data_IF_980476664914
#
_entry.id   IF_980476664914
#
_cell.length_a   1.000
_cell.length_b   1.000
_cell.length_c   1.000
_cell.angle_alpha   90.00
_cell.angle_beta   90.00
_cell.angle_gamma   90.00
#
_symmetry.space_group_name_H-M   'P 1'
#
loop_
_entity.id
_entity.type
_entity.pdbx_description
1 polymer ?
#
# COMPACT_ATOMS: atom_id res chain seq x y z
N UNK A 1 115.60 13.81 198.21
CA UNK A 1 114.42 13.97 198.64
C UNK A 1 113.11 14.30 197.97
N UNK A 2 113.70 15.46 197.54
CA UNK A 2 112.60 15.92 196.38
C UNK A 2 111.97 15.22 195.35
N UNK A 3 112.62 14.21 194.76
CA UNK A 3 112.51 13.70 193.48
C UNK A 3 111.30 12.88 193.37
N UNK A 4 110.62 13.21 194.65
CA UNK A 4 109.14 11.99 194.89
C UNK A 4 108.51 13.30 194.06
N UNK A 5 108.28 14.15 194.89
CA UNK A 5 107.04 15.64 194.60
C UNK A 5 106.91 15.95 193.19
N UNK A 6 108.68 15.95 192.58
CA UNK A 6 108.91 15.74 191.00
C UNK A 6 108.02 14.71 190.44
N UNK A 7 108.32 13.76 191.04
CA UNK A 7 107.37 12.89 190.05
C UNK A 7 105.65 12.41 190.12
N UNK A 8 105.09 12.41 191.63
CA UNK A 8 104.13 12.94 192.11
C UNK A 8 102.94 13.71 191.09
N UNK A 9 103.62 15.18 191.10
CA UNK A 9 103.12 15.81 190.59
C UNK A 9 103.45 16.16 189.13
N UNK A 10 104.17 15.76 188.43
CA UNK A 10 104.82 15.22 187.24
C UNK A 10 103.62 14.13 186.60
N UNK A 11 103.17 13.04 187.12
CA UNK A 11 102.28 12.07 187.06
C UNK A 11 101.28 12.68 186.99
N UNK A 12 100.53 13.61 188.10
CA UNK A 12 99.03 13.83 187.97
C UNK A 12 99.29 14.40 186.99
N UNK A 13 99.67 16.14 187.00
CA UNK A 13 99.54 16.92 185.59
C UNK A 13 99.94 15.77 184.67
N UNK A 14 100.58 14.90 184.16
CA UNK A 14 100.49 14.20 183.14
C UNK A 14 99.14 13.22 183.01
N UNK A 15 98.53 12.40 184.23
CA UNK A 15 97.44 12.06 184.02
C UNK A 15 95.88 12.98 183.49
N UNK A 16 96.20 13.91 184.24
CA UNK A 16 95.02 15.13 183.77
C UNK A 16 95.36 15.69 182.21
N UNK A 17 96.67 15.31 181.82
CA UNK A 17 96.93 15.86 180.84
C UNK A 17 96.21 14.86 179.94
N UNK A 18 96.88 13.34 180.41
CA UNK A 18 96.52 12.26 179.21
C UNK A 18 94.84 12.23 179.20
N UNK A 19 94.00 12.53 180.14
CA UNK A 19 92.26 12.45 180.26
C UNK A 19 92.28 13.54 179.22
N UNK A 20 92.67 14.36 179.73
CA UNK A 20 92.31 16.19 178.87
C UNK A 20 92.88 15.32 177.36
N UNK A 21 93.75 14.94 176.95
CA UNK A 21 94.28 14.56 175.36
C UNK A 21 93.44 13.18 174.73
N UNK A 22 92.88 12.50 175.73
CA UNK A 22 92.19 11.15 175.16
C UNK A 22 90.72 11.84 174.70
N UNK A 23 90.06 12.50 175.86
CA UNK A 23 88.90 13.32 175.63
C UNK A 23 89.02 14.54 174.31
N UNK A 24 90.56 14.88 173.97
CA UNK A 24 89.94 15.62 173.02
C UNK A 24 90.21 14.97 171.56
N UNK A 25 91.58 14.02 171.55
CA UNK A 25 91.01 12.88 170.37
C UNK A 25 90.36 11.86 170.18
N UNK A 26 89.12 11.66 171.06
CA UNK A 26 87.52 11.05 170.89
C UNK A 26 86.95 12.01 170.42
N UNK A 27 86.78 13.19 170.57
CA UNK A 27 86.35 14.37 170.19
C UNK A 27 86.95 14.71 168.64
N UNK A 28 87.98 14.75 168.65
CA UNK A 28 88.09 15.18 167.34
C UNK A 28 88.37 14.42 166.31
N UNK A 29 88.03 12.78 166.63
CA UNK A 29 87.72 11.86 166.01
C UNK A 29 86.22 11.77 165.36
N UNK A 30 85.80 12.05 166.35
CA UNK A 30 84.09 12.05 166.37
C UNK A 30 83.97 13.12 165.30
N UNK A 31 84.50 14.59 165.17
CA UNK A 31 84.37 15.71 164.52
C UNK A 31 84.69 15.50 163.52
N UNK A 32 86.14 14.90 163.01
CA UNK A 32 86.44 14.17 161.66
C UNK A 32 85.33 13.37 161.27
N UNK A 33 84.94 12.54 161.68
CA UNK A 33 83.81 11.40 161.06
C UNK A 33 82.46 12.47 160.59
N UNK A 34 82.20 13.15 161.34
CA UNK A 34 81.15 14.31 161.08
C UNK A 34 81.59 14.74 160.32
N UNK A 35 82.89 15.34 159.86
CA UNK A 35 82.73 16.49 158.82
C UNK A 35 83.25 15.66 157.64
N UNK A 36 83.48 14.05 157.65
CA UNK A 36 83.51 13.20 156.65
C UNK A 36 82.49 13.02 155.76
N UNK A 37 81.35 12.55 156.85
CA UNK A 37 80.11 12.23 156.54
C UNK A 37 79.07 13.68 155.89
N UNK A 38 79.58 14.83 156.19
CA UNK A 38 79.31 15.73 155.72
C UNK A 38 79.84 16.13 154.62
N UNK A 39 81.33 16.16 153.87
CA UNK A 39 81.72 16.16 153.02
C UNK A 39 80.73 15.42 152.25
N UNK A 40 80.89 13.78 151.88
CA UNK A 40 80.08 13.00 151.92
C UNK A 40 78.55 13.30 151.19
N UNK A 41 77.71 13.87 152.28
CA UNK A 41 76.80 14.41 152.54
C UNK A 41 76.51 15.31 150.73
N UNK A 42 77.59 16.28 151.23
CA UNK A 42 77.54 17.65 149.91
C UNK A 42 78.12 17.19 148.80
N UNK A 43 78.67 15.92 149.13
CA UNK A 43 79.26 15.43 147.67
C UNK A 43 77.95 14.71 146.75
N UNK A 44 77.45 14.55 147.63
CA UNK A 44 75.65 13.61 146.96
C UNK A 44 74.72 14.76 146.97
N UNK A 45 74.77 15.86 147.50
CA UNK A 45 73.87 16.84 147.71
C UNK A 45 74.05 17.81 146.29
N UNK A 46 75.55 17.93 145.52
CA UNK A 46 76.34 18.38 144.60
C UNK A 46 76.10 16.98 143.07
N UNK A 47 76.06 15.91 143.74
CA UNK A 47 75.80 14.84 142.29
C UNK A 47 73.86 14.84 141.98
N UNK A 48 72.77 14.54 143.34
CA UNK A 48 71.85 14.95 143.17
C UNK A 48 71.23 16.09 142.22
N UNK A 49 72.03 17.31 141.89
CA UNK A 49 71.79 18.85 141.79
C UNK A 49 72.16 18.59 140.08
N UNK A 50 73.31 18.12 139.96
CA UNK A 50 73.92 17.81 138.75
C UNK A 50 72.42 16.26 137.67
N UNK A 51 72.48 15.26 138.02
CA UNK A 51 71.14 14.79 138.05
C UNK A 51 69.99 15.55 138.20
N UNK A 52 69.54 16.54 138.65
CA UNK A 52 68.09 17.35 138.39
C UNK A 52 68.28 17.83 136.81
N UNK A 53 69.70 18.83 136.93
CA UNK A 53 69.68 19.53 135.80
C UNK A 53 69.93 18.87 134.94
N UNK A 54 70.58 17.76 134.68
CA UNK A 54 70.77 16.59 133.49
C UNK A 54 69.16 16.29 133.26
N UNK A 55 68.54 15.64 134.22
CA UNK A 55 66.79 15.23 133.88
C UNK A 55 66.42 16.26 133.42
N UNK A 56 66.61 17.38 133.67
CA UNK A 56 65.87 19.12 133.05
C UNK A 56 65.85 18.93 131.80
N UNK A 57 67.56 19.26 131.42
CA UNK A 57 67.87 18.85 129.94
C UNK A 57 67.00 17.99 129.35
N UNK A 58 67.02 16.58 129.66
CA UNK A 58 66.60 15.30 128.89
C UNK A 58 65.10 16.05 128.73
N UNK A 59 64.23 16.59 129.82
CA UNK A 59 62.91 16.71 129.33
C UNK A 59 62.59 17.55 128.80
N UNK A 60 63.43 18.52 128.84
CA UNK A 60 63.70 19.92 127.18
C UNK A 60 63.69 19.23 126.34
N UNK A 61 64.97 18.39 126.00
CA UNK A 61 64.75 17.81 124.53
C UNK A 61 64.00 17.12 124.55
N UNK A 62 63.62 15.93 125.33
CA UNK A 62 61.87 15.12 124.87
C UNK A 62 60.94 16.31 124.66
N UNK A 63 60.77 17.33 125.35
CA UNK A 63 60.00 17.79 124.94
C UNK A 63 59.58 18.73 123.82
N UNK A 64 61.32 18.59 123.20
CA UNK A 64 61.40 19.46 121.73
C UNK A 64 61.00 18.35 120.75
N UNK A 65 61.94 17.05 121.06
CA UNK A 65 61.37 15.78 119.79
C UNK A 65 59.93 15.34 120.03
N UNK A 66 58.84 15.52 120.73
CA UNK A 66 57.53 15.63 120.73
C UNK A 66 57.14 16.85 119.48
N UNK A 67 57.79 17.80 119.80
CA UNK A 67 56.74 19.59 118.64
C UNK A 67 57.59 18.85 117.55
N UNK A 68 58.76 18.62 117.19
CA UNK A 68 59.42 17.90 115.92
C UNK A 68 58.56 16.71 115.35
N UNK A 69 58.17 15.91 116.13
CA UNK A 69 57.68 14.69 115.71
C UNK A 69 55.99 15.33 115.38
N UNK A 70 55.19 15.97 116.41
CA UNK A 70 53.97 16.63 115.38
C UNK A 70 54.07 17.47 114.42
N UNK A 71 55.23 17.92 114.12
CA UNK A 71 55.44 19.30 113.03
C UNK A 71 55.88 18.42 111.79
N UNK A 72 56.75 17.08 112.11
CA UNK A 72 56.49 15.76 111.00
C UNK A 72 55.45 15.14 110.77
N UNK A 73 54.65 15.17 111.72
CA UNK A 73 53.15 14.46 111.20
C UNK A 73 52.64 15.52 110.46
N UNK A 74 52.44 16.49 110.96
CA UNK A 74 51.72 17.18 109.91
C UNK A 74 52.29 17.76 108.72
N UNK A 75 53.54 17.65 108.27
CA UNK A 75 54.10 17.90 107.07
C UNK A 75 54.07 16.56 106.05
N UNK A 76 53.92 14.84 106.76
CA UNK A 76 53.46 13.76 106.53
C UNK A 76 51.61 13.89 105.80
N UNK A 77 51.27 14.38 106.43
CA UNK A 77 49.79 14.85 106.05
C UNK A 77 49.33 15.88 105.53
N UNK A 78 49.81 17.04 105.57
CA UNK A 78 50.01 17.37 103.62
C UNK A 78 50.18 17.19 102.73
N UNK A 79 51.58 16.04 102.75
CA UNK A 79 52.18 15.54 101.60
C UNK A 79 51.44 14.36 100.91
N UNK A 80 50.24 13.82 101.68
CA UNK A 80 49.32 12.80 101.66
C UNK A 80 48.54 13.62 101.05
N UNK A 81 47.47 14.50 101.78
CA UNK A 81 47.06 15.22 100.77
C UNK A 81 47.32 15.95 99.20
N UNK A 82 48.58 16.54 99.06
CA UNK A 82 49.12 16.73 97.51
C UNK A 82 49.18 15.54 97.07
N UNK A 83 49.79 14.89 97.87
CA UNK A 83 49.77 13.03 96.89
C UNK A 83 48.27 13.03 96.19
N UNK A 84 47.21 12.91 96.98
CA UNK A 84 45.55 12.43 96.53
C UNK A 84 45.20 13.55 95.49
N UNK A 85 45.45 15.26 95.73
CA UNK A 85 45.29 15.68 94.60
C UNK A 85 45.69 15.62 93.41
N UNK A 86 47.08 15.55 93.43
CA UNK A 86 47.85 14.63 91.79
C UNK A 86 47.86 13.67 91.18
N UNK A 87 47.18 12.73 91.77
CA UNK A 87 46.68 11.63 91.66
C UNK A 87 45.24 11.46 91.12
N UNK A 88 44.24 12.54 91.48
CA UNK A 88 43.20 12.95 90.98
C UNK A 88 43.24 13.72 89.41
N UNK A 89 44.17 14.34 89.46
CA UNK A 89 44.30 15.68 88.39
C UNK A 89 44.83 14.97 87.46
N UNK A 90 45.51 13.91 87.43
CA UNK A 90 46.27 12.75 86.92
C UNK A 90 45.22 12.19 85.70
N UNK A 91 44.27 11.09 86.96
CA UNK A 91 43.18 10.69 86.81
C UNK A 91 42.07 11.32 85.59
N UNK A 92 41.91 12.59 85.87
CA UNK A 92 41.05 13.12 84.82
C UNK A 92 41.73 13.72 83.49
N UNK A 93 43.02 13.96 83.86
CA UNK A 93 44.04 14.48 82.73
C UNK A 93 44.06 13.16 81.12
N UNK A 94 44.24 11.73 82.08
CA UNK A 94 44.25 10.26 81.42
C UNK A 94 42.58 10.26 80.69
N UNK A 95 41.87 10.66 81.92
CA UNK A 95 40.48 10.47 80.82
C UNK A 95 40.12 11.42 79.99
N UNK A 96 40.61 12.43 80.09
CA UNK A 96 40.03 13.20 78.76
C UNK A 96 41.10 13.40 77.89
N UNK A 97 42.23 12.92 78.09
CA UNK A 97 43.38 12.54 76.59
C UNK A 97 42.68 11.61 75.80
N UNK A 98 41.82 10.15 76.75
CA UNK A 98 41.28 9.26 76.24
C UNK A 98 40.49 9.51 74.87
N UNK A 99 38.87 10.27 75.90
CA UNK A 99 38.12 10.82 75.37
C UNK A 99 38.48 11.52 74.15
N UNK A 100 39.94 12.28 74.11
CA UNK A 100 39.94 12.73 72.90
C UNK A 100 40.52 12.28 72.00
N UNK A 101 41.18 11.00 72.08
CA UNK A 101 41.70 10.14 71.55
C UNK A 101 40.87 9.26 70.81
N UNK A 102 39.55 8.72 71.40
CA UNK A 102 38.71 8.14 71.39
C UNK A 102 37.60 9.07 70.34
N UNK A 103 37.47 10.55 69.64
CA UNK A 103 36.91 11.26 69.17
C UNK A 103 37.28 11.36 67.80
N UNK A 104 39.36 11.62 67.84
CA UNK A 104 39.81 11.46 66.88
C UNK A 104 40.08 10.10 66.24
N UNK A 105 39.63 8.84 66.71
CA UNK A 105 39.44 7.65 66.26
C UNK A 105 38.22 7.82 64.90
N UNK A 106 37.22 8.11 65.82
CA UNK A 106 35.99 8.23 65.06
C UNK A 106 36.05 9.23 63.51
N UNK A 107 36.78 10.51 63.80
CA UNK A 107 36.79 11.71 62.84
C UNK A 107 37.92 10.27 61.97
N UNK A 108 38.62 10.13 61.84
CA UNK A 108 39.90 9.03 60.98
C UNK A 108 38.69 8.21 60.51
N UNK A 109 37.68 7.44 60.70
CA UNK A 109 37.54 6.15 60.43
C UNK A 109 35.92 7.09 59.46
N UNK A 110 35.35 8.16 59.97
CA UNK A 110 34.72 8.37 59.02
C UNK A 110 35.52 9.37 57.61
N UNK A 111 36.63 10.03 58.05
CA UNK A 111 36.94 9.99 56.35
C UNK A 111 37.57 9.16 55.69
N UNK A 112 37.56 7.50 56.74
CA UNK A 112 38.41 6.88 55.44
C UNK A 112 36.63 6.52 54.71
N UNK A 113 35.68 6.43 55.75
CA UNK A 113 34.78 5.89 55.39
C UNK A 113 34.28 7.05 53.65
N UNK A 114 34.31 8.94 54.03
CA UNK A 114 34.20 9.22 53.08
C UNK A 114 35.28 9.21 51.45
N UNK A 115 36.37 8.70 51.66
CA UNK A 115 37.45 8.74 50.73
C UNK A 115 37.05 7.15 49.83
N UNK A 116 36.49 5.74 50.71
CA UNK A 116 35.69 4.92 50.45
C UNK A 116 34.46 5.15 49.26
N UNK A 117 33.69 6.14 49.28
CA UNK A 117 32.40 6.82 48.76
C UNK A 117 33.33 7.39 47.34
N UNK A 118 34.18 8.64 47.41
CA UNK A 118 34.31 8.96 46.44
C UNK A 118 35.15 8.32 45.48
N UNK A 119 35.94 6.96 46.01
CA UNK A 119 36.50 6.05 44.96
C UNK A 119 35.81 5.29 44.11
N UNK A 120 34.09 5.13 44.81
CA UNK A 120 32.74 4.45 44.30
C UNK A 120 32.23 5.12 43.22
N UNK A 121 32.21 6.56 43.90
CA UNK A 121 31.82 7.43 42.37
C UNK A 121 33.23 7.55 41.35
N UNK A 122 33.93 7.62 41.69
CA UNK A 122 34.76 7.84 40.53
C UNK A 122 34.71 6.50 39.25
N UNK A 123 34.80 5.47 39.99
CA UNK A 123 34.69 4.25 39.23
C UNK A 123 32.83 4.16 38.44
N UNK A 124 31.76 5.14 39.21
CA UNK A 124 30.87 4.69 38.34
C UNK A 124 30.76 5.95 37.42
N UNK A 125 31.22 7.15 37.25
CA UNK A 125 31.87 8.10 36.31
C UNK A 125 32.57 7.69 35.42
N UNK A 126 33.38 6.84 35.55
CA UNK A 126 34.46 6.44 34.46
C UNK A 126 33.92 5.07 33.27
N UNK A 127 32.65 4.53 34.36
CA UNK A 127 31.69 3.78 33.37
C UNK A 127 30.76 4.62 32.71
N UNK A 128 30.37 5.25 33.16
CA UNK A 128 29.64 6.67 32.26
C UNK A 128 30.44 7.37 30.98
N UNK A 129 31.36 7.29 31.44
CA UNK A 129 32.24 7.90 30.23
C UNK A 129 32.50 7.02 29.54
N UNK A 130 32.79 5.49 29.48
CA UNK A 130 33.18 4.77 28.79
C UNK A 130 31.52 4.41 27.52
N UNK A 131 30.05 4.51 28.58
CA UNK A 131 29.22 4.28 27.72
C UNK A 131 29.27 5.34 26.75
N UNK A 132 29.35 6.81 27.14
CA UNK A 132 29.20 8.00 26.36
C UNK A 132 29.85 7.77 24.67
N UNK A 133 31.21 7.22 25.58
CA UNK A 133 32.09 7.02 24.11
C UNK A 133 31.71 6.23 23.30
N UNK A 134 30.66 5.15 23.47
CA UNK A 134 30.31 3.84 22.79
C UNK A 134 28.75 4.35 21.98
N UNK A 135 27.78 5.57 22.54
CA UNK A 135 27.10 6.19 22.00
C UNK A 135 27.67 7.04 21.05
N UNK A 136 28.68 7.91 21.25
CA UNK A 136 29.09 8.77 20.20
C UNK A 136 29.89 7.81 18.96
N UNK A 137 30.50 7.03 19.04
CA UNK A 137 30.99 5.69 18.16
C UNK A 137 29.86 5.23 16.99
N UNK A 138 28.47 5.07 18.07
CA UNK A 138 27.27 4.26 17.38
C UNK A 138 26.68 6.09 16.10
N UNK A 139 26.39 7.05 17.14
CA UNK A 139 26.11 8.28 16.53
C UNK A 139 26.84 8.42 15.27
N UNK A 140 28.00 8.62 15.38
CA UNK A 140 28.66 8.35 14.21
C UNK A 140 29.00 7.55 13.29
N UNK A 141 28.26 6.72 13.14
CA UNK A 141 27.76 5.29 12.08
C UNK A 141 26.75 5.88 11.51
N UNK A 142 25.68 6.06 12.42
CA UNK A 142 24.28 6.41 12.13
C UNK A 142 24.25 7.88 10.85
N UNK A 143 25.43 8.63 11.66
CA UNK A 143 25.60 9.51 10.39
C UNK A 143 26.32 9.23 9.35
N UNK A 144 27.40 8.48 9.27
CA UNK A 144 27.98 7.77 8.03
C UNK A 144 26.77 7.33 7.09
N UNK A 145 25.98 6.55 7.73
CA UNK A 145 24.70 5.57 7.21
C UNK A 145 23.82 6.43 6.35
N UNK A 146 23.51 8.24 7.11
CA UNK A 146 22.71 8.75 5.95
C UNK A 146 23.21 9.44 5.15
N UNK A 147 24.59 9.38 5.09
CA UNK A 147 25.34 10.19 3.96
C UNK A 147 25.19 9.41 3.08
N UNK A 148 25.34 8.07 3.32
CA UNK A 148 25.22 6.97 1.83
C UNK A 148 23.68 7.15 1.41
N UNK A 149 22.39 7.07 2.81
CA UNK A 149 21.07 7.60 2.00
C UNK A 149 20.87 8.30 1.05
N UNK A 150 21.16 9.66 1.54
CA UNK A 150 21.51 10.87 1.09
C UNK A 150 21.75 10.89 -0.48
N UNK A 151 23.13 10.03 -0.58
CA UNK A 151 23.82 9.86 -1.79
C UNK A 151 22.76 9.05 -2.72
N UNK A 152 21.69 7.84 -2.39
CA UNK A 152 21.13 6.90 -2.85
C UNK A 152 20.23 7.51 -3.43
N UNK A 153 19.62 8.57 -2.39
CA UNK A 153 18.30 9.75 -2.92
C UNK A 153 18.25 10.62 -3.76
N UNK A 154 20.31 11.33 -3.89
CA UNK A 154 19.78 11.92 -5.00
C UNK A 154 19.98 11.00 -6.62
N UNK A 155 20.95 10.34 -6.02
CA UNK A 155 20.86 9.24 -7.60
C UNK A 155 19.27 9.25 -8.18
N UNK A 156 18.70 8.63 -7.45
CA UNK A 156 17.03 8.27 -7.69
C UNK A 156 16.36 9.47 -8.32
N UNK A 157 16.53 10.70 -7.60
CA UNK A 157 16.70 12.05 -7.65
C UNK A 157 16.92 12.52 -9.77
N UNK A 158 17.97 12.14 -10.05
CA UNK A 158 18.52 12.56 -11.02
C UNK A 158 17.71 11.44 -12.05
N UNK A 159 17.82 10.43 -11.59
CA UNK A 159 16.86 8.84 -12.85
C UNK A 159 15.97 9.89 -12.82
N UNK A 160 15.31 10.31 -11.80
CA UNK A 160 13.59 10.31 -11.94
C UNK A 160 13.68 11.39 -13.15
N UNK A 161 14.42 12.91 -13.07
CA UNK A 161 14.69 13.78 -14.02
C UNK A 161 14.93 13.27 -15.71
N UNK A 162 15.75 12.33 -15.51
CA UNK A 162 15.88 11.69 -16.70
C UNK A 162 14.88 11.03 -17.83
N UNK A 163 13.78 10.01 -16.69
CA UNK A 163 12.75 9.61 -17.13
C UNK A 163 11.76 10.51 -17.54
N UNK A 164 11.76 11.70 -16.59
CA UNK A 164 10.94 12.51 -17.22
C UNK A 164 11.34 13.33 -18.23
N UNK A 165 12.23 13.70 -18.56
CA UNK A 165 12.84 14.35 -20.33
C UNK A 165 12.25 13.44 -20.96
N UNK A 166 12.41 12.33 -21.18
CA UNK A 166 12.28 10.77 -21.46
C UNK A 166 10.57 10.94 -22.17
N UNK A 167 10.30 10.85 -20.96
CA UNK A 167 8.64 10.58 -21.42
C UNK A 167 8.20 12.24 -21.84
N UNK A 168 8.77 13.17 -21.80
CA UNK A 168 8.11 14.69 -22.44
C UNK A 168 8.39 14.26 -24.10
N UNK A 169 9.70 13.95 -24.33
CA UNK A 169 10.17 13.85 -25.41
C UNK A 169 9.22 12.68 -26.54
N UNK A 170 8.79 11.57 -25.90
CA UNK A 170 7.98 10.58 -26.59
C UNK A 170 6.31 11.47 -26.88
N UNK A 171 6.00 12.20 -25.90
CA UNK A 171 4.83 13.10 -25.78
C UNK A 171 4.60 14.17 -27.03
N UNK A 172 6.22 14.60 -27.20
CA UNK A 172 6.24 15.59 -28.43
C UNK A 172 6.14 14.86 -30.00
N UNK A 173 6.78 13.59 -29.49
CA UNK A 173 6.52 12.71 -31.13
C UNK A 173 5.12 12.31 -31.52
N UNK A 174 4.54 11.67 -29.97
CA UNK A 174 3.23 11.42 -30.81
C UNK A 174 2.31 11.96 -31.15
N UNK A 175 2.32 13.54 -30.58
CA UNK A 175 1.68 15.02 -31.19
C UNK A 175 1.99 14.99 -32.83
N UNK A 176 3.24 15.13 -32.84
CA UNK A 176 3.77 15.14 -34.28
C UNK A 176 3.04 14.41 -35.33
N UNK A 177 3.17 13.02 -34.53
CA UNK A 177 2.23 12.05 -35.18
C UNK A 177 0.99 12.18 -35.44
N UNK A 178 0.42 12.69 -34.37
CA UNK A 178 -1.31 12.82 -34.28
C UNK A 178 -1.65 13.67 -35.55
N UNK A 179 -1.10 14.97 -36.13
CA UNK A 179 -1.28 16.23 -36.42
C UNK A 179 -0.77 15.46 -38.05
N UNK A 180 -0.17 14.61 -38.17
CA UNK A 180 0.40 13.94 -39.48
C UNK A 180 -0.96 12.98 -39.59
N UNK A 181 -1.15 12.20 -38.87
CA UNK A 181 -2.39 11.41 -39.37
C UNK A 181 -3.91 12.35 -39.43
N UNK A 182 -3.85 13.29 -38.96
CA UNK A 182 -5.56 14.21 -38.99
C UNK A 182 -5.00 14.78 -40.38
N UNK A 183 -3.47 15.05 -40.97
CA UNK A 183 -3.59 15.31 -42.31
C UNK A 183 -4.04 14.39 -43.52
N UNK A 184 -3.74 13.31 -43.19
CA UNK A 184 -3.51 12.09 -44.13
C UNK A 184 -5.31 11.72 -44.10
N UNK A 185 -6.13 11.73 -43.22
CA UNK A 185 -7.28 11.79 -42.90
C UNK A 185 -7.95 12.65 -43.72
N UNK A 186 -7.37 14.03 -43.78
CA UNK A 186 -7.99 15.11 -44.50
C UNK A 186 -7.93 14.80 -45.84
N UNK A 187 -6.55 14.19 -46.61
CA UNK A 187 -6.58 14.06 -47.91
C UNK A 187 -7.73 12.86 -48.35
N UNK A 188 -7.20 11.62 -47.40
CA UNK A 188 -8.68 10.43 -47.61
C UNK A 188 -10.16 10.85 -48.17
N UNK A 189 -10.82 11.90 -46.88
CA UNK A 189 -11.87 12.52 -47.22
C UNK A 189 -12.11 13.27 -48.26
N UNK A 190 -10.73 13.95 -48.93
CA UNK A 190 -11.00 14.84 -50.28
C UNK A 190 -11.17 14.11 -51.42
N UNK A 191 -10.52 13.27 -51.62
CA UNK A 191 -10.30 11.60 -52.43
C UNK A 191 -11.24 10.72 -52.27
N UNK A 192 -11.75 10.99 -51.42
CA UNK A 192 -13.92 10.12 -51.35
C UNK A 192 -14.27 10.79 -51.72
N UNK A 193 -14.55 12.30 -51.39
CA UNK A 193 -15.73 12.75 -52.28
C UNK A 193 -15.11 13.23 -54.02
N UNK A 194 -14.14 13.23 -54.16
CA UNK A 194 -14.09 13.55 -55.45
C UNK A 194 -14.30 11.76 -56.40
N UNK A 195 -14.16 10.95 -55.75
CA UNK A 195 -14.64 9.43 -56.29
C UNK A 195 -16.56 9.31 -56.15
N UNK A 196 -16.91 9.78 -54.84
CA UNK A 196 -18.35 9.70 -55.04
C UNK A 196 -18.90 10.57 -56.01
N UNK A 197 -18.23 12.14 -56.24
CA UNK A 197 -18.82 13.09 -57.57
C UNK A 197 -18.61 12.11 -58.99
N UNK A 198 -17.29 11.38 -59.24
CA UNK A 198 -17.31 10.54 -60.16
C UNK A 198 -18.14 9.87 -60.82
N UNK A 199 -18.24 8.44 -59.56
CA UNK A 199 -19.32 7.90 -59.76
C UNK A 199 -20.88 8.24 -59.64
N UNK A 200 -21.60 9.10 -58.95
CA UNK A 200 -22.57 9.93 -59.04
C UNK A 200 -23.04 10.22 -60.72
N UNK A 201 -21.49 11.11 -61.46
CA UNK A 201 -21.71 11.31 -62.75
C UNK A 201 -21.90 10.26 -63.80
N UNK A 202 -21.27 9.11 -63.37
CA UNK A 202 -21.50 7.60 -64.24
C UNK A 202 -22.58 6.97 -63.97
N UNK A 203 -23.56 7.27 -63.06
CA UNK A 203 -24.43 6.62 -62.69
C UNK A 203 -25.73 7.54 -63.24
N UNK A 204 -25.46 9.03 -63.21
CA UNK A 204 -26.49 9.35 -63.89
C UNK A 204 -26.72 9.34 -65.62
N UNK A 205 -25.35 9.38 -66.20
CA UNK A 205 -25.26 8.96 -67.30
C UNK A 205 -25.43 7.73 -67.94
N UNK A 206 -25.24 6.33 -67.40
CA UNK A 206 -25.33 5.08 -67.32
C UNK A 206 -27.13 5.46 -67.30
N UNK A 207 -28.08 5.77 -66.44
CA UNK A 207 -29.33 5.81 -66.37
C UNK A 207 -30.27 6.84 -67.56
N UNK A 208 -28.97 7.60 -67.91
CA UNK A 208 -29.81 8.11 -69.28
C UNK A 208 -29.44 7.61 -70.59
N UNK A 209 -28.81 6.49 -70.51
CA UNK A 209 -27.97 5.82 -71.94
C UNK A 209 -29.16 4.87 -71.91
N UNK A 210 -29.55 3.87 -70.56
CA UNK A 210 -30.33 3.28 -70.07
C UNK A 210 -31.64 3.24 -70.65
N UNK A 211 -32.37 4.66 -70.23
CA UNK A 211 -33.70 5.10 -70.77
C UNK A 211 -33.47 5.89 -72.36
N UNK A 212 -32.43 6.43 -72.83
CA UNK A 212 -32.74 6.34 -74.56
C UNK A 212 -32.66 4.95 -75.15
N UNK A 213 -32.18 3.52 -74.85
CA UNK A 213 -31.92 2.48 -75.15
C UNK A 213 -33.48 1.30 -75.50
N UNK A 214 -34.20 1.74 -73.93
CA UNK A 214 -35.29 1.56 -73.79
C UNK A 214 -36.49 2.09 -75.30
N UNK A 215 -36.12 3.31 -75.39
CA UNK A 215 -36.70 4.12 -76.57
C UNK A 215 -36.60 3.57 -77.58
N UNK A 216 -35.36 3.53 -78.19
CA UNK A 216 -34.98 2.81 -79.17
C UNK A 216 -35.71 1.08 -79.59
N UNK A 217 -35.27 0.47 -78.46
CA UNK A 217 -36.01 -0.96 -78.40
C UNK A 217 -37.34 -0.85 -78.81
N UNK A 218 -38.14 0.08 -77.96
CA UNK A 218 -39.57 0.29 -78.27
C UNK A 218 -39.99 0.54 -79.71
N UNK A 219 -38.57 1.48 -80.26
CA UNK A 219 -39.55 1.82 -81.41
C UNK A 219 -39.34 0.57 -82.68
N UNK A 220 -38.27 -0.26 -82.28
CA UNK A 220 -37.22 -1.26 -83.39
C UNK A 220 -39.12 -2.16 -83.28
N UNK A 221 -39.33 -2.58 -81.83
CA UNK A 221 -40.48 -3.76 -81.62
C UNK A 221 -41.71 -3.03 -82.33
N UNK A 222 -42.10 -2.35 -82.28
CA UNK A 222 -43.25 -1.44 -83.22
C UNK A 222 -42.81 -1.56 -85.06
N UNK A 223 -41.57 -1.38 -85.67
CA UNK A 223 -41.00 -1.42 -87.03
C UNK A 223 -41.23 -2.77 -87.52
N UNK A 224 -41.09 -3.94 -86.91
CA UNK A 224 -40.70 -5.27 -86.94
C UNK A 224 -41.85 -5.95 -86.76
N UNK A 225 -43.18 -5.14 -86.53
CA UNK A 225 -44.58 -5.94 -86.76
C UNK A 225 -45.17 -5.25 -88.43
N UNK A 226 -44.57 -4.63 -88.79
CA UNK A 226 -45.04 -4.01 -89.91
C UNK A 226 -44.70 -4.53 -91.48
N UNK A 227 -43.71 -5.44 -91.36
CA UNK A 227 -43.21 -5.90 -92.47
C UNK A 227 -42.84 -7.09 -92.81
N UNK A 228 -43.68 -8.38 -92.05
CA UNK A 228 -43.92 -9.53 -92.02
C UNK A 228 -45.01 -10.04 -93.07
N UNK A 229 -44.72 -10.79 -94.19
CA UNK A 229 -45.14 -11.43 -95.45
C UNK A 229 -46.52 -12.32 -94.83
N UNK A 230 -47.58 -11.85 -94.13
CA UNK A 230 -48.79 -12.33 -93.52
C UNK A 230 -48.64 -14.26 -93.85
N UNK A 231 -48.56 -14.58 -93.01
CA UNK A 231 -49.26 -16.22 -92.79
C UNK A 231 -50.11 -16.73 -91.52
N UNK A 232 -51.03 -17.57 -91.83
CA UNK A 232 -52.25 -17.92 -90.65
C UNK A 232 -52.60 -19.27 -91.04
N UNK A 233 -52.96 -19.74 -89.83
CA UNK A 233 -53.35 -21.34 -90.17
C UNK A 233 -54.33 -20.96 -88.50
N UNK A 234 -55.63 -21.53 -88.78
CA UNK A 234 -56.43 -21.90 -87.93
C UNK A 234 -57.63 -22.76 -88.12
N UNK A 235 -57.77 -23.39 -86.96
CA UNK A 235 -58.67 -24.72 -87.17
C UNK A 235 -60.16 -24.91 -86.13
N UNK A 236 -60.94 -25.28 -86.34
CA UNK A 236 -61.98 -25.23 -85.29
C UNK A 236 -61.59 -26.08 -84.34
N UNK A 237 -61.95 -25.59 -83.01
CA UNK A 237 -61.46 -26.85 -82.23
C UNK A 237 -62.85 -27.30 -81.68
N UNK A 238 -64.42 -26.95 -81.44
CA UNK A 238 -65.67 -27.25 -81.47
C UNK A 238 -66.01 -28.37 -82.11
N UNK A 239 -66.88 -29.19 -82.19
CA UNK A 239 -67.78 -29.70 -82.82
C UNK A 239 -69.14 -28.28 -82.80
N UNK A 240 -69.66 -27.77 -83.95
CA UNK A 240 -70.54 -26.67 -83.99
C UNK A 240 -71.56 -26.80 -84.86
N UNK A 241 -72.80 -26.36 -84.26
CA UNK A 241 -73.84 -26.23 -85.23
C UNK A 241 -73.52 -24.85 -85.70
N UNK A 242 -73.04 -24.59 -87.15
CA UNK A 242 -72.40 -23.39 -87.76
C UNK A 242 -73.62 -22.35 -87.25
N UNK A 243 -73.01 -20.87 -86.76
CA UNK A 243 -73.39 -19.71 -85.98
C UNK A 243 -74.71 -19.41 -87.58
N UNK A 244 -75.78 -18.41 -87.26
CA UNK A 244 -77.09 -18.34 -88.04
C UNK A 244 -76.60 -18.27 -89.51
N UNK A 245 -77.08 -18.52 -90.19
CA UNK A 245 -76.86 -17.82 -92.01
C UNK A 245 -76.36 -16.70 -91.96
N UNK A 246 -75.38 -16.39 -92.65
CA UNK A 246 -74.39 -15.14 -92.95
C UNK A 246 -73.45 -15.04 -91.94
N UNK A 247 -73.63 -15.91 -90.78
CA UNK A 247 -72.45 -15.52 -89.71
C UNK A 247 -70.98 -15.79 -90.35
N UNK A 248 -70.00 -15.03 -89.83
CA UNK A 248 -68.85 -15.56 -89.84
C UNK A 248 -68.59 -16.99 -88.96
N UNK A 249 -67.79 -17.46 -89.84
CA UNK A 249 -67.13 -19.05 -89.22
C UNK A 249 -65.77 -18.46 -88.28
N UNK A 250 -65.56 -18.30 -86.89
CA UNK A 250 -64.20 -18.43 -86.35
C UNK A 250 -63.71 -19.76 -85.90
N UNK A 251 -62.51 -19.32 -86.46
CA UNK A 251 -61.62 -20.43 -86.26
C UNK A 251 -60.99 -19.76 -85.10
N UNK A 252 -60.99 -20.75 -84.01
CA UNK A 252 -60.27 -20.43 -82.68
C UNK A 252 -58.68 -21.16 -81.96
N UNK A 253 -58.33 -22.42 -82.58
CA UNK A 253 -57.52 -22.89 -82.57
C UNK A 253 -56.46 -22.28 -83.72
N UNK A 254 -55.66 -21.00 -83.53
CA UNK A 254 -54.46 -20.49 -83.89
C UNK A 254 -53.43 -20.71 -84.12
N UNK A 255 -52.71 -21.86 -84.76
CA UNK A 255 -51.85 -22.79 -84.53
C UNK A 255 -50.54 -21.60 -85.38
N UNK A 256 -50.66 -20.89 -86.52
CA UNK A 256 -49.54 -19.41 -87.26
C UNK A 256 -50.29 -18.17 -87.08
N UNK A 257 -50.10 -17.46 -86.86
CA UNK A 257 -50.17 -15.86 -87.32
C UNK A 257 -49.28 -14.95 -87.49
N UNK A 258 -48.10 -15.62 -88.28
CA UNK A 258 -47.04 -14.39 -88.66
C UNK A 258 -48.01 -13.15 -88.96
N UNK A 259 -47.10 -12.09 -88.64
CA UNK A 259 -47.68 -10.75 -88.77
C UNK A 259 -48.72 -10.21 -88.36
N UNK A 260 -49.59 -11.36 -87.69
CA UNK A 260 -50.85 -10.60 -86.65
C UNK A 260 -52.25 -10.54 -87.54
N UNK A 261 -52.34 -10.95 -88.52
CA UNK A 261 -53.41 -10.30 -89.77
C UNK A 261 -54.64 -11.38 -89.19
N UNK A 262 -54.41 -12.36 -88.61
CA UNK A 262 -55.60 -12.90 -88.58
C UNK A 262 -56.37 -12.87 -87.09
N UNK A 263 -57.59 -12.29 -86.92
CA UNK A 263 -57.89 -12.10 -85.81
C UNK A 263 -59.15 -13.65 -85.16
N UNK A 264 -59.13 -14.18 -84.65
CA UNK A 264 -59.10 -15.52 -83.69
C UNK A 264 -60.98 -15.41 -83.39
N UNK A 265 -61.15 -13.80 -82.76
CA UNK A 265 -62.29 -13.37 -81.78
C UNK A 265 -63.40 -13.02 -83.42
N UNK A 266 -62.83 -12.21 -84.14
CA UNK A 266 -64.08 -12.45 -85.46
C UNK A 266 -63.75 -13.47 -86.14
N UNK A 267 -62.76 -14.13 -86.63
CA UNK A 267 -62.78 -15.01 -87.55
C UNK A 267 -62.18 -14.37 -88.92
N UNK A 268 -61.33 -12.87 -88.78
CA UNK A 268 -61.23 -12.29 -89.75
C UNK A 268 -59.77 -12.06 -90.11
N UNK A 269 -58.97 -12.24 -91.40
CA UNK A 269 -57.78 -11.76 -91.85
C UNK A 269 -58.11 -10.54 -92.15
N UNK A 270 -57.32 -9.76 -92.06
CA UNK A 270 -56.97 -7.76 -92.59
C UNK A 270 -55.64 -8.05 -92.91
N UNK A 271 -55.80 -7.82 -94.57
CA UNK A 271 -54.45 -7.73 -95.13
C UNK A 271 -53.47 -6.51 -94.77
N UNK A 272 -52.51 -6.96 -94.04
CA UNK A 272 -51.57 -5.63 -93.01
C UNK A 272 -50.57 -5.11 -94.79
N UNK A 273 -50.10 -5.91 -95.96
CA UNK A 273 -49.50 -5.45 -96.79
C UNK A 273 -50.77 -5.79 -97.83
N UNK A 274 -50.42 -5.02 -99.42
CA UNK A 274 -51.15 -5.32 -100.56
C UNK A 274 -50.26 -6.40 -101.44
N UNK A 275 -50.81 -7.11 -102.26
CA UNK A 275 -50.38 -8.49 -102.73
C UNK A 275 -51.21 -9.47 -103.38
N UNK A 276 -50.72 -10.74 -103.68
CA UNK A 276 -51.39 -11.80 -103.70
C UNK A 276 -51.41 -12.85 -102.78
N UNK A 277 -52.25 -13.40 -102.62
CA UNK A 277 -52.35 -14.27 -100.55
C UNK A 277 -52.93 -15.46 -101.61
N UNK A 278 -52.43 -16.81 -101.21
CA UNK A 278 -53.73 -17.48 -101.29
C UNK A 278 -54.40 -18.15 -99.96
N UNK A 279 -55.65 -18.43 -99.97
CA UNK A 279 -56.56 -19.17 -99.28
C UNK A 279 -56.96 -20.19 -99.45
N UNK A 280 -57.26 -21.45 -98.11
CA UNK A 280 -57.41 -22.48 -98.49
C UNK A 280 -58.63 -22.60 -97.28
N UNK A 281 -59.87 -22.80 -97.27
CA UNK A 281 -60.53 -23.47 -96.57
C UNK A 281 -61.43 -24.88 -96.70
N UNK A 282 -60.93 -25.68 -95.88
CA UNK A 282 -61.21 -27.09 -96.02
C UNK A 282 -62.38 -27.26 -94.30
N UNK A 283 -64.19 -27.46 -94.88
CA UNK A 283 -64.68 -27.80 -93.93
C UNK A 283 -65.33 -29.09 -94.02
N UNK A 284 -65.03 -29.53 -92.90
CA UNK A 284 -66.20 -31.30 -93.01
C UNK A 284 -67.64 -31.39 -92.31
N UNK A 285 -68.52 -31.72 -93.03
CA UNK A 285 -69.79 -31.47 -92.59
C UNK A 285 -69.57 -32.96 -91.95
N UNK A 286 -70.55 -32.68 -90.50
CA UNK A 286 -70.85 -33.65 -89.92
C UNK A 286 -72.07 -35.05 -90.20
N UNK A 287 -72.38 -36.33 -89.67
CA UNK A 287 -72.66 -37.24 -90.19
C UNK A 287 -74.09 -36.89 -90.38
N UNK A 288 -74.54 -37.33 -91.54
CA UNK A 288 -75.71 -36.58 -92.03
C UNK A 288 -76.22 -35.07 -92.07
N UNK A 289 -75.44 -34.38 -91.75
CA UNK A 289 -75.37 -32.63 -92.22
C UNK A 289 -74.71 -32.59 -93.41
N UNK A 290 -75.06 -31.19 -94.42
CA UNK A 290 -74.19 -30.92 -95.35
C UNK A 290 -73.68 -29.65 -94.51
N UNK A 291 -72.95 -28.45 -95.66
CA UNK A 291 -72.37 -27.54 -95.29
C UNK A 291 -72.29 -26.48 -96.12
N UNK A 292 -73.03 -25.64 -96.31
CA UNK A 292 -72.82 -24.22 -97.53
C UNK A 292 -71.90 -23.28 -96.78
N UNK A 293 -70.88 -22.74 -97.44
CA UNK A 293 -70.02 -21.67 -97.25
C UNK A 293 -69.67 -21.03 -98.67
N UNK A 294 -69.20 -19.82 -98.01
CA UNK A 294 -68.02 -18.98 -98.91
C UNK A 294 -67.48 -18.62 -97.81
N UNK A 295 -66.23 -18.12 -99.19
CA UNK A 295 -65.35 -17.24 -99.13
C UNK A 295 -65.68 -15.50 -99.25
N UNK A 296 -65.01 -15.08 -98.19
CA UNK A 296 -65.46 -13.96 -98.56
C UNK A 296 -63.90 -12.49 -99.05
N UNK A 297 -64.11 -11.83 -99.68
CA UNK A 297 -63.53 -10.67 -99.95
C UNK A 297 -64.69 -9.34 -99.81
N UNK A 298 -63.89 -8.59 -98.51
CA UNK A 298 -64.81 -7.83 -97.79
C UNK A 298 -66.07 -8.23 -97.86
N UNK A 299 -66.94 -7.34 -98.34
CA UNK A 299 -68.80 -7.85 -98.13
C UNK A 299 -69.07 -8.90 -99.11
N UNK A 300 -67.87 -9.09 -99.98
CA UNK A 300 -68.65 -10.12 -101.33
C UNK A 300 -67.96 -11.01 -101.42
N UNK A 301 -68.90 -12.18 -101.67
CA UNK A 301 -68.60 -13.52 -102.18
C UNK A 301 -67.66 -14.04 -102.76
N UNK A 302 -66.83 -14.77 -102.78
CA UNK A 302 -65.46 -14.57 -103.83
C UNK A 302 -65.60 -15.94 -104.38
N UNK A 303 -65.86 -17.16 -103.35
CA UNK A 303 -65.61 -18.75 -103.81
C UNK A 303 -66.96 -19.26 -102.88
N UNK A 304 -67.80 -19.97 -103.93
CA UNK A 304 -68.56 -20.78 -102.94
C UNK A 304 -68.22 -22.36 -102.62
N UNK A 305 -68.30 -22.39 -101.29
CA UNK A 305 -67.68 -24.12 -101.19
C UNK A 305 -69.08 -24.60 -100.54
N UNK A 306 -69.11 -26.07 -100.93
CA UNK A 306 -70.39 -26.60 -100.51
C UNK A 306 -69.67 -28.64 -100.09
N UNK A 307 -69.92 -28.86 -99.12
CA UNK A 307 -69.70 -30.39 -98.23
C UNK A 307 -70.86 -30.85 -98.25
N UNK A 308 -71.24 -32.18 -99.02
CA UNK A 308 -72.06 -32.68 -99.13
C UNK A 308 -72.12 -34.28 -97.42
N UNK A 309 -73.71 -34.46 -97.12
CA UNK A 309 -73.69 -35.67 -96.42
C UNK A 309 -72.86 -36.81 -96.45
N UNK A 310 -72.01 -37.58 -95.45
CA UNK A 310 -71.07 -38.57 -95.93
C UNK A 310 -69.72 -38.50 -95.16
N UNK A 311 -69.24 -37.36 -94.60
CA UNK A 311 -68.25 -37.25 -94.11
C UNK A 311 -67.13 -36.91 -95.25
N UNK A 312 -67.34 -36.41 -96.32
CA UNK A 312 -66.96 -35.40 -97.07
C UNK A 312 -66.66 -34.29 -96.75
N UNK A 313 -65.04 -33.97 -97.06
CA UNK A 313 -64.08 -32.71 -97.03
C UNK A 313 -64.23 -31.84 -98.07
N UNK A 314 -64.81 -31.13 -98.39
CA UNK A 314 -64.60 -29.84 -99.85
C UNK A 314 -63.89 -28.69 -99.32
N UNK A 315 -62.65 -29.06 -99.43
CA UNK A 315 -62.11 -27.62 -99.61
C UNK A 315 -62.11 -26.85 -100.57
N UNK A 316 -62.21 -25.32 -100.53
CA UNK A 316 -61.94 -23.95 -101.37
C UNK A 316 -60.70 -23.59 -101.17
N UNK A 317 -59.87 -23.23 -101.83
CA UNK A 317 -58.83 -22.76 -102.64
C UNK A 317 -58.83 -22.13 -103.19
N UNK A 318 -58.23 -20.36 -103.48
CA UNK A 318 -58.06 -19.42 -104.18
C UNK A 318 -57.02 -18.26 -103.95
N UNK A 319 -56.72 -17.94 -105.15
CA UNK A 319 -55.79 -16.65 -105.23
C UNK A 319 -56.63 -15.40 -105.06
N UNK A 320 -56.12 -14.76 -103.80
CA UNK A 320 -56.69 -13.45 -104.02
C UNK A 320 -55.95 -11.87 -104.19
N UNK A 321 -56.04 -11.51 -105.06
CA UNK A 321 -55.25 -10.12 -105.05
C UNK A 321 -55.74 -8.97 -103.35
N UNK A 322 -54.66 -8.38 -102.49
CA UNK A 322 -55.22 -7.22 -101.53
C UNK A 322 -55.00 -6.73 -101.56
N UNK A 323 -55.68 -5.18 -100.82
CA UNK A 323 -54.70 -4.05 -100.58
C UNK A 323 -55.07 -4.08 -98.87
N UNK A 324 -53.68 -3.45 -98.95
CA UNK A 324 -53.92 -2.95 -97.03
C UNK A 324 -55.41 -2.49 -96.22
N UNK A 325 -55.52 -3.30 -95.11
CA UNK A 325 -56.81 -3.17 -94.94
C UNK A 325 -58.49 -4.29 -95.56
N UNK A 326 -58.21 -4.39 -96.83
CA UNK A 326 -59.45 -6.08 -97.53
C UNK A 326 -59.24 -6.52 -96.16
N UNK A 327 -60.69 -7.42 -95.94
CA UNK A 327 -60.88 -8.30 -94.84
C UNK A 327 -61.04 -10.07 -95.96
N UNK A 328 -60.73 -11.03 -95.42
CA UNK A 328 -61.07 -12.01 -95.43
C UNK A 328 -61.32 -13.11 -94.68
N UNK A 329 -62.91 -13.82 -94.83
CA UNK A 329 -63.57 -14.36 -93.88
C UNK A 329 -64.01 -15.33 -94.40
N UNK A 330 -64.28 -16.82 -94.00
CA UNK A 330 -65.19 -17.49 -94.30
C UNK A 330 -67.11 -17.21 -93.63
N UNK A 331 -68.20 -17.09 -94.66
CA UNK A 331 -69.32 -17.05 -93.54
C UNK A 331 -70.05 -18.72 -94.36
N UNK A 332 -70.97 -18.86 -93.34
CA UNK A 332 -72.59 -20.06 -93.79
C UNK A 332 -73.18 -19.43 -94.47
N UNK A 333 -73.95 -20.09 -95.57
CA UNK A 333 -74.74 -19.87 -96.52
C UNK A 333 -76.30 -19.53 -96.26
N UNK A 334 -76.56 -21.04 -95.87
CA UNK A 334 -77.42 -21.68 -96.30
C UNK A 334 -78.96 -22.08 -95.09
N UNK A 335 -78.25 -23.13 -94.12
CA UNK A 335 -79.13 -23.29 -93.13
C UNK A 335 -78.82 -23.11 -91.65
N UNK A 336 -79.15 -22.51 -91.10
CA UNK A 336 -79.13 -22.51 -89.29
C UNK A 336 -78.56 -23.79 -88.55
N UNK A 337 -79.12 -25.12 -89.50
CA UNK A 337 -79.45 -26.35 -89.01
C UNK A 337 -77.66 -26.78 -89.34
N UNK A 338 -77.10 -26.56 -89.92
CA UNK A 338 -75.88 -27.40 -90.61
C UNK A 338 -74.69 -27.46 -89.47
N UNK A 339 -73.90 -28.88 -89.62
CA UNK A 339 -72.92 -28.78 -88.55
C UNK A 339 -71.50 -29.02 -88.92
N UNK A 340 -70.72 -28.81 -88.55
CA UNK A 340 -69.47 -29.10 -89.00
C UNK A 340 -68.73 -29.74 -87.87
N UNK A 341 -67.57 -30.75 -88.66
CA UNK A 341 -66.51 -31.24 -87.10
C UNK A 341 -65.58 -29.78 -86.76
N UNK A 342 -65.14 -30.01 -85.23
CA UNK A 342 -64.09 -29.33 -84.95
C UNK A 342 -63.32 -30.37 -84.95
N UNK A 343 -62.42 -30.34 -83.54
CA UNK A 343 -61.25 -30.96 -83.21
C UNK A 343 -59.96 -30.83 -84.74
N UNK A 344 -59.90 -29.59 -85.42
CA UNK A 344 -59.26 -29.65 -86.31
C UNK A 344 -59.63 -29.93 -87.97
N UNK A 345 -60.78 -30.49 -88.26
CA UNK A 345 -60.88 -31.27 -89.52
C UNK A 345 -61.29 -30.13 -90.52
N UNK A 346 -62.36 -29.21 -89.91
CA UNK A 346 -62.38 -27.59 -90.80
C UNK A 346 -61.16 -26.50 -89.75
N UNK A 347 -60.87 -26.12 -91.35
CA UNK A 347 -60.06 -25.39 -90.95
C UNK A 347 -59.73 -23.88 -92.04
N UNK A 348 -58.82 -23.09 -91.71
CA UNK A 348 -58.93 -22.01 -92.75
C UNK A 348 -57.45 -21.70 -92.48
N UNK A 349 -56.68 -21.28 -93.57
CA UNK A 349 -55.36 -21.10 -93.77
C UNK A 349 -55.49 -19.90 -95.14
N UNK A 350 -54.51 -19.20 -94.57
CA UNK A 350 -54.15 -18.49 -95.95
C UNK A 350 -52.45 -17.61 -95.96
N UNK A 351 -52.03 -17.43 -96.74
CA UNK A 351 -50.67 -16.96 -96.97
C UNK A 351 -50.42 -15.96 -97.92
N UNK A 352 -49.51 -15.29 -97.56
CA UNK A 352 -49.04 -14.03 -98.95
C UNK A 352 -48.10 -14.95 -99.67
N UNK A 353 -48.20 -14.64 -101.21
CA UNK A 353 -47.41 -15.03 -102.31
C UNK A 353 -46.37 -14.06 -102.81
N UNK A 354 -46.98 -13.01 -103.09
CA UNK A 354 -45.94 -11.51 -103.70
C UNK A 354 -46.77 -10.36 -103.89
N UNK A 355 -45.88 -9.72 -103.81
CA UNK A 355 -46.23 -8.14 -104.09
C UNK A 355 -46.99 -7.89 -105.30
#
# INVERSE_FOLDING_TARGET
>A
MFVVALMVLYVYVNERRMRTISSKVNHDRTEQNIIQINDELHRRGTEINLMKEELKSTITELTQVKVDLKSTENKLNEMELDLESTKTELKLDLESTKNELTLVKVDFESTINEFKQVKVDLESTKIELKQVKVDLESTKNDLKQVKVDLKSTKNELQQVYVDLESTRNALEQIKVELVSTREQINILRKEMMEKDNVHRKETDQIRADVNALRKEIKKIKKAACATGKPAFFAALTPHFPLPRIDDVIKFDDVRVNRGGAYDPSTGVFTATVQGLFNFTCSILSNHGSTCHYQLNKNAQPYVLGYSHQGADASPISSIIELKVGDRVFIKHRVTASEVVFGAAHTSFSGYFIHE
#
